data_IF_612406660932
#
_entry.id   IF_612406660932
#
_cell.length_a   1.000
_cell.length_b   1.000
_cell.length_c   1.000
_cell.angle_alpha   90.00
_cell.angle_beta   90.00
_cell.angle_gamma   90.00
#
_symmetry.space_group_name_H-M   'P 1'
#
loop_
_entity.id
_entity.type
_entity.pdbx_description
1 polymer ?
#
# COMPACT_ATOMS: atom_id res chain seq x y z
N UNK A 1 3.67 -5.45 5.37
CA UNK A 1 2.51 -4.91 4.23
C UNK A 1 1.41 -4.15 4.98
N UNK A 2 1.04 -2.62 4.49
CA UNK A 2 0.56 -2.06 4.66
C UNK A 2 -0.31 -2.15 4.12
N UNK A 3 -2.01 -2.15 4.17
CA UNK A 3 -3.11 -2.46 2.98
C UNK A 3 -3.79 -0.60 3.84
N UNK A 4 -4.40 -0.01 2.41
CA UNK A 4 -5.09 1.44 2.40
C UNK A 4 -6.10 1.45 1.33
N UNK A 5 -7.22 2.39 1.71
CA UNK A 5 -8.22 1.99 1.00
C UNK A 5 -8.19 4.06 0.53
N UNK A 6 -8.06 4.36 -0.42
CA UNK A 6 -8.45 5.70 -0.78
C UNK A 6 -9.43 6.16 -1.68
N UNK A 7 -10.06 6.94 -1.43
CA UNK A 7 -11.48 7.43 -1.62
C UNK A 7 -11.59 8.85 -1.54
N UNK A 8 -12.36 9.54 -2.04
CA UNK A 8 -12.96 11.14 -1.96
C UNK A 8 -14.17 10.71 -0.91
N UNK A 9 -14.21 11.82 -0.18
CA UNK A 9 -15.71 12.75 1.00
C UNK A 9 -16.20 12.60 -0.09
N UNK A 10 -18.17 11.85 0.87
CA UNK A 10 -19.13 12.39 -0.10
C UNK A 10 -19.63 13.42 -0.02
N UNK A 11 -19.33 14.35 1.07
CA UNK A 11 -19.30 15.87 0.68
C UNK A 11 -18.60 16.79 -0.42
N UNK A 12 -17.40 15.87 -0.70
CA UNK A 12 -16.43 17.11 -1.30
C UNK A 12 -16.66 17.01 -3.12
N UNK A 13 -16.25 17.83 -3.79
CA UNK A 13 -16.58 18.23 -5.46
C UNK A 13 -15.96 17.23 -5.97
N UNK A 14 -14.74 16.51 -5.33
CA UNK A 14 -14.59 15.24 -6.25
C UNK A 14 -15.29 14.56 -6.23
N UNK A 15 -15.57 14.04 -5.55
CA UNK A 15 -16.98 12.93 -5.22
C UNK A 15 -18.25 12.62 -6.22
N UNK A 16 -18.37 14.38 -6.66
CA UNK A 16 -19.51 13.64 -7.28
C UNK A 16 -18.74 14.04 -9.04
N UNK A 17 -17.73 15.04 -8.99
CA UNK A 17 -17.11 15.50 -10.28
C UNK A 17 -15.65 14.58 -10.89
N UNK A 18 -15.21 13.87 -10.04
CA UNK A 18 -14.01 13.32 -10.37
C UNK A 18 -14.16 12.05 -11.18
N UNK A 19 -13.78 11.80 -12.51
CA UNK A 19 -13.38 11.02 -12.99
C UNK A 19 -12.68 9.70 -12.60
N UNK A 20 -12.50 8.65 -13.82
CA UNK A 20 -11.26 7.53 -13.44
C UNK A 20 -9.68 8.60 -13.78
N UNK A 21 -9.64 9.42 -14.29
CA UNK A 21 -8.48 10.14 -14.94
C UNK A 21 -8.08 10.53 -13.81
N UNK A 22 -8.67 11.56 -13.33
CA UNK A 22 -8.62 12.56 -11.91
C UNK A 22 -8.50 11.19 -10.94
N UNK A 23 -8.70 10.47 -10.07
CA UNK A 23 -8.47 9.57 -9.61
C UNK A 23 -7.05 8.84 -9.84
N UNK A 24 -6.46 8.29 -10.81
CA UNK A 24 -5.48 7.61 -11.38
C UNK A 24 -4.23 8.72 -11.33
N UNK A 25 -4.11 10.28 -11.82
CA UNK A 25 -3.54 11.34 -11.56
C UNK A 25 -3.32 11.12 -9.74
N UNK A 26 -4.04 10.99 -9.62
CA UNK A 26 -3.72 11.01 -7.98
C UNK A 26 -3.12 10.43 -7.42
N UNK A 27 -3.63 8.98 -7.65
CA UNK A 27 -2.70 8.13 -6.89
C UNK A 27 -1.28 7.45 -7.29
N UNK A 28 -1.12 8.24 -8.71
CA UNK A 28 0.04 8.22 -9.58
C UNK A 28 0.95 9.37 -8.76
N UNK A 29 0.45 10.17 -8.83
CA UNK A 29 1.56 11.22 -8.17
C UNK A 29 1.95 11.05 -6.55
N UNK A 30 0.48 10.30 -5.58
CA UNK A 30 1.05 9.68 -4.34
C UNK A 30 2.23 9.04 -4.29
N UNK A 31 2.05 7.76 -5.25
CA UNK A 31 2.97 6.22 -5.26
C UNK A 31 4.10 7.08 -5.98
N UNK A 32 3.96 7.92 -6.60
CA UNK A 32 5.58 9.02 -7.04
C UNK A 32 6.38 9.17 -5.77
N UNK A 33 5.28 10.24 -5.27
CA UNK A 33 6.26 10.91 -3.84
C UNK A 33 6.33 9.79 -2.77
N UNK A 34 5.99 8.83 -2.67
CA UNK A 34 5.74 7.70 -1.77
C UNK A 34 7.35 7.19 -2.41
N UNK A 35 7.62 7.38 -3.77
CA UNK A 35 9.37 6.43 -3.65
C UNK A 35 10.45 7.30 -2.96
N UNK A 36 10.04 8.45 -2.27
CA UNK A 36 10.95 9.19 -1.71
C UNK A 36 10.99 9.01 -0.20
N UNK A 37 9.76 8.34 0.22
CA UNK A 37 9.55 7.97 1.76
C UNK A 37 11.14 6.86 1.68
N UNK A 38 11.70 6.86 3.18
CA UNK A 38 12.30 5.79 3.47
C UNK A 38 11.71 4.49 3.64
N UNK A 39 12.32 3.35 2.83
CA UNK A 39 11.84 2.01 3.58
C UNK A 39 10.92 1.75 2.49
N UNK A 40 9.88 2.55 1.67
CA UNK A 40 9.64 1.64 0.68
C UNK A 40 10.36 0.71 -0.42
N UNK A 41 9.53 -0.21 -0.14
CA UNK A 41 10.48 -1.88 -0.92
C UNK A 41 9.71 -1.58 -2.22
N UNK A 42 8.01 -1.19 -2.29
CA UNK A 42 7.12 -1.33 -3.59
C UNK A 42 6.01 -1.23 -3.31
N UNK A 43 4.89 -1.02 -4.21
CA UNK A 43 3.01 -1.06 -4.19
C UNK A 43 2.66 -1.77 -5.44
N UNK A 44 1.55 -1.86 -4.92
CA UNK A 44 0.68 -2.94 -6.19
C UNK A 44 -1.02 -1.61 -5.44
N UNK A 45 -1.60 -1.07 -6.39
CA UNK A 45 -3.30 -0.62 -6.49
C UNK A 45 -3.62 -0.66 -7.33
N UNK A 46 -5.13 -0.90 -6.99
CA UNK A 46 -6.11 -1.17 -8.15
C UNK A 46 -7.67 -0.02 -7.72
N UNK A 47 -8.04 0.03 -9.00
CA UNK A 47 -9.13 0.93 -8.63
C UNK A 47 -10.49 0.07 -9.23
N UNK A 48 -11.06 0.43 -8.05
CA UNK A 48 -12.40 0.09 -7.84
C UNK A 48 -13.63 0.98 -8.29
N UNK A 49 -15.65 0.64 -8.61
CA UNK A 49 -16.38 1.14 -8.05
C UNK A 49 -17.17 0.43 -7.45
N UNK A 50 -17.59 1.31 -6.23
CA UNK A 50 -18.81 0.36 -5.49
C UNK A 50 -19.64 1.84 -5.40
N UNK A 51 -21.35 1.51 -4.83
CA UNK A 51 -22.52 2.33 -4.62
C UNK A 51 -22.24 3.12 -3.50
N UNK A 52 -21.09 2.93 -2.45
CA UNK A 52 -21.53 3.56 -1.48
C UNK A 52 -19.64 4.93 -1.68
N UNK A 53 -18.93 4.38 -2.23
CA UNK A 53 -17.92 5.25 -2.28
C UNK A 53 -17.18 5.47 -3.30
N UNK A 54 -18.50 4.87 -4.84
CA UNK A 54 -18.38 5.54 -5.88
C UNK A 54 -16.22 5.01 -6.66
N UNK A 55 -15.48 5.55 -6.99
CA UNK A 55 -14.16 5.33 -7.77
C UNK A 55 -13.72 5.38 -6.70
N UNK A 56 -12.92 4.47 -6.54
CA UNK A 56 -11.86 4.13 -4.98
C UNK A 56 -10.89 3.76 -4.97
N UNK A 57 -9.35 3.56 -4.27
CA UNK A 57 -8.42 2.91 -4.89
C UNK A 57 -8.01 1.70 -3.86
N UNK A 58 -8.03 0.40 -3.69
CA UNK A 58 -7.37 -0.44 -2.80
C UNK A 58 -5.45 -0.29 -3.32
N UNK A 59 -4.86 -0.06 -2.52
CA UNK A 59 -3.42 -0.20 -2.47
C UNK A 59 -2.77 -0.79 -1.15
N UNK A 60 -1.86 -1.55 -1.61
CA UNK A 60 -0.69 -3.02 -0.65
C UNK A 60 0.21 -1.95 -0.81
N UNK A 61 1.63 -1.48 0.38
CA UNK A 61 2.56 -1.04 0.53
C UNK A 61 3.51 -2.17 0.97
N UNK A 62 4.63 -2.36 0.69
CA UNK A 62 5.76 -3.05 1.16
C UNK A 62 6.70 -2.31 1.56
N UNK A 63 7.26 -2.34 2.94
CA UNK A 63 7.92 -2.15 3.73
C UNK A 63 9.41 -2.59 4.14
N UNK A 64 10.40 -2.06 4.27
CA UNK A 64 11.54 -2.53 4.88
C UNK A 64 11.48 -3.05 6.35
N UNK A 65 11.28 -4.18 6.81
CA UNK A 65 10.99 -4.53 7.86
C UNK A 65 12.30 -4.36 8.88
N UNK A 66 13.47 -3.95 8.06
CA UNK A 66 14.99 -3.21 8.58
C UNK A 66 14.64 -1.98 9.37
N UNK A 67 14.28 -1.05 8.41
CA UNK A 67 14.02 0.52 8.67
C UNK A 67 12.69 0.46 8.99
N UNK A 68 11.28 -0.25 9.09
CA UNK A 68 10.06 -0.23 9.41
C UNK A 68 9.58 -1.34 10.33
N UNK A 69 10.19 -1.03 11.72
CA UNK A 69 9.35 -2.58 12.45
C UNK A 69 8.25 -1.72 12.66
N UNK A 70 7.65 -0.80 12.75
CA UNK A 70 6.01 -0.32 12.59
C UNK A 70 5.77 0.35 11.66
N UNK A 71 4.57 0.28 10.97
CA UNK A 71 3.82 0.54 10.13
C UNK A 71 3.56 2.35 10.30
N UNK A 72 3.37 2.64 11.57
CA UNK A 72 2.76 3.88 11.74
C UNK A 72 3.37 5.24 11.14
N UNK A 73 4.12 5.67 10.95
CA UNK A 73 4.73 6.93 10.61
C UNK A 73 4.86 6.75 9.16
N UNK A 74 4.99 5.43 8.62
CA UNK A 74 4.28 5.22 7.24
C UNK A 74 2.98 5.48 6.44
N UNK A 75 2.08 5.21 7.24
CA UNK A 75 0.61 5.23 7.14
C UNK A 75 -0.15 7.06 7.52
N UNK A 76 1.12 7.60 8.64
CA UNK A 76 0.79 8.66 8.79
C UNK A 76 1.40 9.82 7.79
N UNK A 77 2.09 9.22 7.06
CA UNK A 77 2.94 10.17 5.55
C UNK A 77 2.18 10.15 4.72
N UNK A 78 1.69 8.75 4.36
CA UNK A 78 0.55 8.72 3.20
C UNK A 78 -0.55 9.09 3.48
N UNK A 79 -1.59 9.49 4.59
CA UNK A 79 -2.22 9.64 4.94
C UNK A 79 -2.39 11.40 5.17
N UNK A 80 -1.39 11.89 5.11
CA UNK A 80 -1.31 13.38 4.71
C UNK A 80 -0.89 13.52 3.76
N UNK A 81 0.17 12.78 2.90
CA UNK A 81 0.08 13.67 1.38
C UNK A 81 -0.90 13.01 0.62
N UNK A 82 -2.32 11.99 0.58
CA UNK A 82 -3.21 11.91 0.21
C UNK A 82 -4.08 13.28 0.38
N UNK A 83 -4.30 13.54 1.53
CA UNK A 83 -5.28 14.72 2.01
C UNK A 83 -4.76 15.87 1.27
N UNK A 84 -3.18 16.15 1.45
CA UNK A 84 -2.87 17.17 0.35
C UNK A 84 -2.95 17.37 -0.84
N UNK A 85 -2.36 15.96 -1.95
CA UNK A 85 -2.84 16.06 -3.42
C UNK A 85 -4.21 16.13 -3.53
N UNK A 86 -5.20 15.60 -3.00
CA UNK A 86 -6.54 16.07 -3.05
C UNK A 86 -7.29 17.60 -2.83
N UNK A 87 -6.66 17.90 -1.97
CA UNK A 87 -6.77 19.52 -1.44
C UNK A 87 -7.46 19.63 -0.69
N UNK A 88 -7.69 18.06 0.28
CA UNK A 88 -8.56 18.10 1.59
C UNK A 88 -9.92 17.06 1.34
N UNK A 89 -10.02 16.64 0.03
CA UNK A 89 -11.12 16.30 -0.40
C UNK A 89 -11.24 14.67 -0.34
N UNK A 90 -10.06 14.40 -0.20
CA UNK A 90 -9.86 12.89 0.21
C UNK A 90 -9.60 12.39 1.18
N UNK A 91 -9.82 10.86 1.54
CA UNK A 91 -9.40 10.35 2.76
C UNK A 91 -8.67 9.28 2.26
N UNK A 92 -7.88 8.69 3.67
CA UNK A 92 -7.14 7.39 3.58
C UNK A 92 -7.88 6.44 4.76
N UNK A 93 -8.34 5.09 4.36
CA UNK A 93 -8.47 3.82 5.54
C UNK A 93 -7.77 3.25 5.62
N UNK A 94 -7.10 2.72 6.44
CA UNK A 94 -5.55 2.10 6.75
C UNK A 94 -6.49 0.50 6.97
N UNK A 95 -6.26 -0.56 6.46
CA UNK A 95 -7.12 -1.76 6.76
C UNK A 95 -6.29 -2.50 8.14
N UNK A 96 -6.98 -2.53 9.07
CA UNK A 96 -6.11 -3.31 9.98
C UNK A 96 -5.90 -4.74 10.33
N UNK A 97 -5.37 -5.32 10.08
CA UNK A 97 -5.34 -7.00 10.29
C UNK A 97 -6.43 -7.60 11.53
N UNK A 98 -7.51 -7.92 10.99
CA UNK A 98 -8.75 -8.31 11.83
C UNK A 98 -8.07 -9.73 12.19
N UNK A 99 -8.35 -10.14 14.21
CA UNK A 99 -7.63 -11.53 14.80
C UNK A 99 -8.38 -12.64 13.85
N UNK A 100 -9.32 -12.98 13.05
CA UNK A 100 -10.10 -14.47 12.28
C UNK A 100 -9.37 -13.94 11.26
N UNK A 101 -8.28 -12.75 10.74
CA UNK A 101 -7.84 -13.31 9.46
C UNK A 101 -6.68 -14.31 9.14
N UNK A 102 -6.46 -15.47 8.20
CA UNK A 102 -5.41 -16.00 8.03
C UNK A 102 -4.00 -15.85 7.95
N UNK A 103 -4.35 -14.80 7.23
CA UNK A 103 -2.82 -13.98 7.10
C UNK A 103 -2.68 -12.52 7.80
N UNK A 104 -1.91 -12.36 8.59
CA UNK A 104 -1.91 -11.31 9.70
C UNK A 104 -0.59 -10.25 8.68
N UNK A 105 -1.47 -9.10 7.81
CA UNK A 105 -0.38 -8.40 6.41
C UNK A 105 0.46 -7.65 7.02
N UNK A 106 0.18 -6.86 8.36
CA UNK A 106 1.29 -6.29 8.93
C UNK A 106 2.14 -6.73 10.02
N UNK A 107 2.30 -8.00 9.48
CA UNK A 107 4.12 -8.62 10.12
C UNK A 107 4.81 -8.12 9.81
N UNK A 108 5.88 -7.87 9.43
CA UNK A 108 7.93 -8.25 9.20
C UNK A 108 7.19 -9.63 8.72
N UNK A 109 8.26 -10.14 7.45
CA UNK A 109 8.49 -10.96 6.48
C UNK A 109 9.88 -11.45 6.50
N UNK A 110 10.60 -11.90 6.63
CA UNK A 110 11.75 -12.10 6.17
C UNK A 110 11.30 -12.74 4.59
N UNK A 111 12.64 -12.27 3.66
CA UNK A 111 12.91 -12.48 2.53
C UNK A 111 12.73 -14.26 1.96
N UNK A 112 13.55 -15.24 3.51
CA UNK A 112 13.58 -16.24 3.02
C UNK A 112 11.85 -16.90 3.70
N UNK A 113 11.17 -16.39 4.50
CA UNK A 113 10.18 -16.90 4.65
C UNK A 113 9.30 -17.01 3.62
N UNK A 114 8.99 -18.49 2.81
CA UNK A 114 8.33 -18.67 1.50
C UNK A 114 6.79 -18.09 2.03
N UNK A 115 6.73 -19.18 3.29
CA UNK A 115 5.04 -19.10 3.95
C UNK A 115 4.77 -17.78 3.79
N UNK A 116 5.11 -16.95 4.69
CA UNK A 116 5.35 -15.05 4.93
C UNK A 116 4.51 -14.84 3.46
N UNK A 117 5.50 -15.02 2.86
CA UNK A 117 5.27 -14.31 1.42
C UNK A 117 4.50 -15.09 0.22
N UNK A 118 4.12 -15.99 0.26
CA UNK A 118 3.05 -16.75 0.25
C UNK A 118 1.37 -16.27 0.98
N UNK A 119 1.64 -15.89 2.11
CA UNK A 119 0.44 -15.16 2.61
C UNK A 119 0.46 -13.45 2.30
N UNK A 120 1.32 -12.93 1.74
CA UNK A 120 1.44 -11.84 1.82
C UNK A 120 0.24 -11.57 -0.12
N UNK A 121 1.27 -12.41 -0.82
CA UNK A 121 0.46 -13.07 -1.93
C UNK A 121 -0.84 -13.18 -2.08
N UNK A 122 -1.65 -14.13 -1.33
CA UNK A 122 -2.69 -14.28 -0.81
C UNK A 122 -3.13 -13.24 -0.54
N UNK A 123 -3.29 -12.36 0.29
CA UNK A 123 -3.57 -10.54 0.86
C UNK A 123 -3.85 -9.97 -0.73
N UNK A 124 -2.79 -10.02 -2.11
CA UNK A 124 -2.77 -9.10 -3.31
C UNK A 124 -3.58 -9.92 -3.77
N UNK A 125 -3.91 -10.97 -4.11
CA UNK A 125 -5.10 -11.98 -4.69
C UNK A 125 -6.49 -11.77 -4.70
N UNK A 126 -6.93 -10.87 -3.30
CA UNK A 126 -7.94 -10.29 -2.57
C UNK A 126 -8.10 -8.80 -2.79
N UNK A 127 -6.94 -8.02 -3.28
CA UNK A 127 -6.88 -6.61 -3.09
C UNK A 127 -7.79 -6.75 -3.29
N UNK A 128 -8.84 -6.43 -4.33
CA UNK A 128 -10.36 -5.69 -5.17
C UNK A 128 -11.39 -6.92 -4.86
N UNK A 129 -12.19 -6.34 -4.72
CA UNK A 129 -13.49 -6.97 -4.62
C UNK A 129 -14.08 -7.54 -6.67
N UNK A 130 -14.54 -8.76 -6.32
CA UNK A 130 -14.92 -9.08 -7.81
C UNK A 130 -15.96 -8.05 -8.23
N UNK A 131 -17.25 -8.04 -6.98
CA UNK A 131 -18.21 -6.95 -6.93
C UNK A 131 -18.14 -5.88 -7.52
N UNK A 132 -16.87 -5.04 -6.93
CA UNK A 132 -17.09 -3.37 -7.07
C UNK A 132 -15.41 -3.51 -8.44
N UNK A 133 -15.84 -4.31 -9.49
CA UNK A 133 -14.92 -3.84 -10.72
C UNK A 133 -15.42 -3.19 -11.31
N UNK A 134 -14.46 -2.19 -12.13
CA UNK A 134 -14.77 -1.46 -13.27
C UNK A 134 -14.49 -2.82 -14.56
N UNK A 135 -15.53 -2.87 -15.94
CA UNK A 135 -15.47 -3.52 -17.04
C UNK A 135 -14.14 -3.65 -17.53
N UNK A 136 -12.85 -2.66 -16.99
CA UNK A 136 -11.43 -2.83 -17.36
C UNK A 136 -11.13 -2.80 -16.12
N UNK A 137 -10.06 -3.66 -15.44
CA UNK A 137 -9.23 -3.78 -14.23
C UNK A 137 -8.27 -2.47 -14.60
N UNK A 138 -8.41 -1.47 -13.88
CA UNK A 138 -7.47 0.15 -13.75
C UNK A 138 -6.43 -0.96 -12.66
N UNK A 139 -5.21 -0.67 -12.96
CA UNK A 139 -4.36 -1.04 -11.66
C UNK A 139 -2.66 -0.92 -11.79
N UNK A 140 -1.56 -0.93 -11.28
CA UNK A 140 -0.49 -0.31 -11.17
C UNK A 140 0.23 -1.62 -9.95
N UNK A 141 1.43 -2.22 -10.70
CA UNK A 141 2.55 -2.36 -9.58
C UNK A 141 3.78 -2.24 -9.61
N UNK A 142 4.24 -1.85 -8.86
CA UNK A 142 5.40 -1.16 -8.98
C UNK A 142 6.71 -2.80 -9.10
N UNK A 143 7.76 -2.37 -9.50
CA UNK A 143 8.96 -3.32 -9.75
C UNK A 143 9.66 -3.10 -8.01
N UNK A 144 9.83 -4.21 -7.64
CA UNK A 144 10.57 -5.00 -6.44
C UNK A 144 11.82 -4.86 -6.38
N UNK A 145 12.72 -4.72 -5.71
CA UNK A 145 14.21 -4.59 -6.01
C UNK A 145 14.34 -6.08 -5.51
N UNK A 146 15.68 -6.80 -6.19
CA UNK A 146 16.09 -7.90 -6.11
C UNK A 146 16.64 -7.97 -4.13
N UNK A 147 16.74 -8.91 -3.84
CA UNK A 147 17.51 -8.79 -2.43
C UNK A 147 19.02 -8.66 -2.53
N UNK A 148 18.89 -7.61 -1.30
CA UNK A 148 20.03 -6.83 -0.91
C UNK A 148 20.74 -7.85 0.27
N UNK A 149 21.64 -9.18 -0.42
CA UNK A 149 22.67 -9.94 0.74
C UNK A 149 22.95 -8.82 1.29
N UNK A 150 23.01 -8.27 2.15
CA UNK A 150 23.92 -7.61 2.97
C UNK A 150 24.02 -8.23 3.92
N UNK A 151 25.17 -9.41 4.17
CA UNK A 151 25.15 -9.96 5.43
C UNK A 151 25.66 -9.35 6.34
N UNK A 152 25.35 -9.82 7.35
CA UNK A 152 26.24 -9.51 8.62
C UNK A 152 27.78 -9.43 8.76
N UNK A 153 27.84 -8.18 9.21
CA UNK A 153 29.66 -7.90 9.45
C UNK A 153 29.70 -8.77 10.43
N UNK A 154 30.34 -10.18 10.16
CA UNK A 154 30.21 -10.57 11.53
C UNK A 154 32.19 -9.81 11.98
N UNK A 155 32.28 -9.36 12.99
CA UNK A 155 33.30 -8.82 13.67
C UNK A 155 33.92 -10.28 14.08
N UNK A 156 35.30 -10.31 13.46
CA UNK A 156 36.41 -11.68 14.07
C UNK A 156 36.38 -11.00 15.24
N UNK A 157 36.41 -11.34 16.34
CA UNK A 157 37.19 -11.29 17.28
C UNK A 157 38.57 -11.64 17.23
N UNK A 158 39.35 -10.85 17.06
CA UNK A 158 40.61 -11.57 17.02
C UNK A 158 41.24 -11.60 18.81
N UNK A 159 41.03 -12.89 18.90
CA UNK A 159 41.57 -13.39 20.75
C UNK A 159 43.71 -13.22 19.99
N UNK A 160 43.68 -12.76 20.85
CA UNK A 160 45.14 -12.33 21.61
C UNK A 160 45.61 -13.41 22.48
#
# INVERSE_FOLDING_TARGET
>A
MLRVDFAYRQESDSFNAADVNQLVADITWLTERCTTLLGLVGYAWVLEYGEDHRYHIHAAFYLNGQRHRKVWCFWEAIQSLWEDITDGEGYAHRCEPKGHYRIRGERVVSFSDSRGREGMQYILSYLGKQSQRTERRIYRVSAVPAPAVNGRHRRSLISE
#
